data_IF_672095152975
#
_entry.id   IF_672095152975
#
_cell.length_a   1.000
_cell.length_b   1.000
_cell.length_c   1.000
_cell.angle_alpha   90.00
_cell.angle_beta   90.00
_cell.angle_gamma   90.00
#
_symmetry.space_group_name_H-M   'P 1'
#
loop_
_entity.id
_entity.type
_entity.pdbx_description
1 polymer ?
#
# COMPACT_ATOMS: atom_id res chain seq x y z
N UNK A 1 -6.08 6.69 -33.38
CA UNK A 1 -7.21 6.32 -33.78
C UNK A 1 -7.23 4.65 -33.29
N UNK A 2 -7.82 4.99 -31.93
CA UNK A 2 -8.04 3.30 -30.91
C UNK A 2 -9.63 3.21 -31.29
N UNK A 3 -10.11 2.44 -32.49
CA UNK A 3 -10.76 1.78 -32.34
C UNK A 3 -11.15 0.63 -31.65
N UNK A 4 -11.59 0.77 -30.43
CA UNK A 4 -11.55 -0.87 -29.75
C UNK A 4 -13.09 -1.10 -30.01
N UNK A 5 -13.51 -1.89 -30.78
CA UNK A 5 -14.58 -2.21 -30.73
C UNK A 5 -15.99 -2.50 -29.97
N UNK A 6 -15.69 -2.44 -28.72
CA UNK A 6 -16.50 -2.46 -27.17
C UNK A 6 -16.43 -1.01 -26.42
N UNK A 7 -16.11 -0.02 -26.95
CA UNK A 7 -15.76 1.43 -26.32
C UNK A 7 -17.10 1.66 -26.38
N UNK A 8 -18.26 1.48 -26.91
CA UNK A 8 -19.39 1.84 -26.75
C UNK A 8 -20.68 1.18 -25.98
N UNK A 9 -20.39 -0.54 -25.81
CA UNK A 9 -21.24 -1.11 -25.30
C UNK A 9 -20.86 -1.53 -23.45
N UNK A 10 -21.68 -0.86 -22.80
CA UNK A 10 -22.26 -1.02 -21.60
C UNK A 10 -21.70 0.39 -20.12
N UNK A 11 -22.56 0.54 -19.33
CA UNK A 11 -22.27 1.49 -18.14
C UNK A 11 -21.10 1.43 -18.04
N UNK A 12 -20.29 2.88 -17.48
CA UNK A 12 -19.14 2.95 -16.43
C UNK A 12 -19.30 2.81 -15.33
N UNK A 13 -19.27 1.40 -15.08
CA UNK A 13 -19.25 1.90 -13.28
C UNK A 13 -18.09 2.05 -12.40
N UNK A 14 -18.03 2.85 -11.71
CA UNK A 14 -16.70 3.34 -10.98
C UNK A 14 -16.89 2.63 -9.12
N UNK A 15 -16.01 1.39 -9.42
CA UNK A 15 -15.88 0.77 -8.04
C UNK A 15 -15.30 1.53 -6.67
N UNK A 16 -16.27 2.03 -6.31
CA UNK A 16 -15.45 2.16 -5.26
C UNK A 16 -14.55 1.21 -4.24
N UNK A 17 -13.73 1.52 -3.40
CA UNK A 17 -13.54 0.86 -2.44
C UNK A 17 -14.63 0.18 -1.09
N UNK A 18 -14.47 -1.06 -0.52
CA UNK A 18 -15.47 -1.48 0.13
C UNK A 18 -15.05 -0.25 1.76
N UNK A 19 -16.35 -0.09 2.48
CA UNK A 19 -16.14 0.51 3.50
C UNK A 19 -15.10 -0.41 4.76
N UNK A 20 -14.95 0.70 5.66
CA UNK A 20 -13.86 0.14 6.51
C UNK A 20 -14.96 -1.22 7.65
N UNK A 21 -16.24 -0.47 7.79
CA UNK A 21 -17.17 -1.25 8.16
C UNK A 21 -17.74 -2.52 8.02
N UNK A 22 -18.25 -2.58 6.57
CA UNK A 22 -18.48 -3.67 5.57
C UNK A 22 -17.54 -4.52 5.79
N UNK A 23 -16.00 -3.66 5.44
CA UNK A 23 -14.93 -5.11 5.32
C UNK A 23 -14.89 -5.48 6.80
N UNK A 24 -15.36 -4.99 8.22
CA UNK A 24 -14.83 -5.43 9.54
C UNK A 24 -15.94 -6.81 9.90
N UNK A 25 -16.98 -6.33 9.22
CA UNK A 25 -18.30 -7.27 9.76
C UNK A 25 -18.26 -8.32 8.73
N UNK A 26 -17.84 -8.24 7.69
CA UNK A 26 -17.35 -9.68 6.37
C UNK A 26 -16.26 -10.45 7.30
N UNK A 27 -15.26 -10.10 7.98
CA UNK A 27 -13.98 -10.34 8.44
C UNK A 27 -14.66 -11.43 9.53
N UNK A 28 -15.23 -10.54 10.59
CA UNK A 28 -15.50 -11.25 11.77
C UNK A 28 -16.50 -12.46 11.43
N UNK A 29 -17.41 -12.20 10.51
CA UNK A 29 -18.70 -13.73 10.16
C UNK A 29 -17.64 -14.19 9.42
N UNK A 30 -17.04 -14.28 8.82
CA UNK A 30 -15.60 -15.30 7.96
C UNK A 30 -14.82 -16.37 9.13
N UNK A 31 -14.29 -15.49 10.50
CA UNK A 31 -13.70 -16.31 11.29
C UNK A 31 -15.08 -17.03 11.81
N UNK A 32 -16.04 -16.62 12.51
CA UNK A 32 -16.89 -17.41 13.12
C UNK A 32 -17.92 -18.36 12.48
N UNK A 33 -17.83 -18.34 11.25
CA UNK A 33 -18.30 -19.57 10.90
C UNK A 33 -17.14 -20.83 10.45
N UNK A 34 -16.27 -20.36 10.56
CA UNK A 34 -15.03 -21.60 10.81
C UNK A 34 -15.09 -21.71 12.03
N UNK A 35 -15.74 -21.64 13.22
CA UNK A 35 -15.39 -21.68 14.49
C UNK A 35 -14.06 -20.86 15.34
N UNK A 36 -13.50 -19.69 14.71
CA UNK A 36 -12.69 -19.11 14.97
C UNK A 36 -13.31 -17.27 15.61
N UNK A 37 -12.59 -16.79 16.54
CA UNK A 37 -12.86 -15.22 16.52
C UNK A 37 -11.85 -14.52 16.12
N UNK A 38 -12.36 -13.19 16.05
CA UNK A 38 -10.98 -12.03 15.91
C UNK A 38 -12.03 -11.15 15.98
N UNK A 39 -11.38 -10.14 17.19
CA UNK A 39 -11.56 -8.53 17.51
C UNK A 39 -11.89 -7.83 16.18
N UNK A 40 -13.15 -6.80 16.44
CA UNK A 40 -12.98 -5.61 15.86
C UNK A 40 -12.13 -4.80 15.44
N UNK A 41 -11.28 -4.61 16.58
CA UNK A 41 -9.89 -4.16 16.44
C UNK A 41 -9.03 -4.42 15.50
N UNK A 42 -8.22 -5.97 15.25
CA UNK A 42 -7.81 -6.38 14.69
C UNK A 42 -7.95 -6.38 13.35
N UNK A 43 -9.60 -6.93 13.03
CA UNK A 43 -10.32 -6.97 11.87
C UNK A 43 -10.04 -4.93 11.15
N UNK A 44 -9.81 -4.07 12.35
CA UNK A 44 -9.95 -2.65 11.39
C UNK A 44 -8.10 -2.66 10.79
N UNK A 45 -7.42 -2.88 12.06
CA UNK A 45 -6.07 -3.36 11.49
C UNK A 45 -5.33 -3.57 10.12
N UNK A 46 -6.09 -4.69 9.97
CA UNK A 46 -6.36 -5.30 8.76
C UNK A 46 -6.74 -4.05 7.40
N UNK A 47 -7.79 -4.06 7.72
CA UNK A 47 -8.16 -2.48 6.45
C UNK A 47 -7.61 -1.81 6.54
N UNK A 48 -6.64 -0.86 7.78
CA UNK A 48 -5.60 -0.13 7.95
C UNK A 48 -4.96 -0.25 6.87
N UNK A 49 -3.64 -1.32 7.44
CA UNK A 49 -2.70 -1.77 6.60
C UNK A 49 -2.49 -2.05 5.19
N UNK A 50 -3.84 -2.68 4.77
CA UNK A 50 -4.07 -2.59 3.24
C UNK A 50 -4.66 -2.12 2.61
N UNK A 51 -5.02 -0.60 3.47
CA UNK A 51 -5.83 0.64 2.38
C UNK A 51 -6.99 0.17 1.85
N UNK A 52 -7.66 -0.79 2.15
CA UNK A 52 -9.21 -1.32 2.27
C UNK A 52 -8.89 -2.17 0.24
N UNK A 53 -7.58 -2.35 0.22
CA UNK A 53 -7.70 -3.11 -0.87
C UNK A 53 -7.86 -4.29 -1.15
N UNK A 54 -9.17 -4.74 -1.83
CA UNK A 54 -9.88 -6.07 -1.87
C UNK A 54 -9.00 -6.85 -1.68
N UNK A 55 -7.75 -7.51 -2.55
CA UNK A 55 -7.12 -8.41 -2.79
C UNK A 55 -5.95 -8.88 -1.41
N UNK A 56 -5.56 -7.78 -0.88
CA UNK A 56 -4.53 -7.77 0.15
C UNK A 56 -5.46 -8.09 1.71
N UNK A 57 -6.54 -6.99 1.82
CA UNK A 57 -7.65 -7.48 3.07
C UNK A 57 -7.62 -9.04 3.03
N UNK A 58 -8.09 -9.71 2.14
CA UNK A 58 -8.13 -11.01 1.57
C UNK A 58 -7.23 -12.04 2.12
N UNK A 59 -6.25 -11.54 1.51
CA UNK A 59 -4.77 -12.20 1.81
C UNK A 59 -4.37 -12.02 3.39
N UNK A 60 -4.40 -11.15 3.84
CA UNK A 60 -3.82 -10.72 4.79
C UNK A 60 -5.01 -11.47 5.85
N UNK A 61 -6.20 -11.30 5.80
CA UNK A 61 -7.43 -11.98 6.60
C UNK A 61 -7.08 -13.60 6.57
N UNK A 62 -6.74 -14.10 5.68
CA UNK A 62 -6.18 -15.61 5.50
C UNK A 62 -5.05 -15.99 6.43
N UNK A 63 -3.89 -15.03 6.26
CA UNK A 63 -3.04 -15.92 6.78
C UNK A 63 -3.26 -15.09 8.18
N UNK A 64 -3.72 -14.09 8.53
CA UNK A 64 -4.19 -14.40 10.48
C UNK A 64 -5.29 -15.63 10.44
N UNK A 65 -6.03 -15.96 9.71
CA UNK A 65 -6.87 -17.44 10.02
C UNK A 65 -5.91 -18.36 10.09
N UNK A 66 -5.24 -18.92 9.40
CA UNK A 66 -4.39 -19.65 9.52
C UNK A 66 -3.60 -19.54 11.09
N UNK A 67 -3.04 -19.00 11.61
CA UNK A 67 -2.05 -18.37 12.43
C UNK A 67 -3.11 -18.93 13.37
N UNK A 68 -4.41 -18.63 13.69
CA UNK A 68 -5.67 -17.96 14.75
C UNK A 68 -5.57 -19.32 14.97
N UNK A 69 -5.67 -20.00 16.05
CA UNK A 69 -5.73 -21.55 16.94
C UNK A 69 -7.54 -20.61 17.62
N UNK A 70 -7.76 -20.55 18.17
CA UNK A 70 -9.01 -20.28 18.61
C UNK A 70 -9.84 -18.80 18.46
N UNK A 71 -8.99 -17.48 18.81
CA UNK A 71 -9.11 -16.37 18.95
C UNK A 71 -7.94 -15.75 18.71
N UNK A 72 -8.53 -14.73 17.30
CA UNK A 72 -6.98 -13.78 16.82
C UNK A 72 -6.32 -13.30 17.82
N UNK A 73 -5.14 -12.62 17.45
CA UNK A 73 -4.36 -12.30 18.81
C UNK A 73 -3.45 -11.49 17.73
N UNK A 74 -2.92 -9.69 18.40
CA UNK A 74 -1.96 -9.50 17.57
C UNK A 74 -0.43 -9.89 17.77
N UNK A 75 -0.43 -10.94 17.62
CA UNK A 75 0.76 -11.45 17.37
C UNK A 75 0.45 -12.74 15.96
N UNK A 76 -0.86 -12.99 16.21
CA UNK A 76 -1.15 -14.01 15.05
C UNK A 76 -1.25 -12.68 13.57
N UNK A 77 -1.49 -11.40 13.96
CA UNK A 77 -1.61 -10.34 12.82
C UNK A 77 -0.44 -10.13 12.41
N UNK A 78 0.61 -9.57 13.08
CA UNK A 78 2.12 -9.50 13.26
C UNK A 78 3.26 -10.45 12.15
N UNK A 79 2.83 -11.54 12.85
CA UNK A 79 2.75 -12.85 11.94
C UNK A 79 2.44 -12.63 10.33
N UNK A 80 1.39 -12.81 10.44
CA UNK A 80 0.46 -12.58 9.38
C UNK A 80 0.61 -11.29 7.78
N UNK A 81 1.58 -10.04 8.50
CA UNK A 81 2.17 -8.81 8.05
C UNK A 81 3.26 -9.52 7.43
N UNK A 82 3.91 -10.08 8.50
CA UNK A 82 5.47 -10.56 7.55
C UNK A 82 5.43 -11.24 6.46
N UNK A 83 4.08 -12.47 6.74
CA UNK A 83 4.43 -13.22 5.74
C UNK A 83 3.49 -12.68 4.35
N UNK A 84 2.75 -12.07 4.57
CA UNK A 84 2.27 -11.04 3.78
C UNK A 84 3.05 -10.26 2.81
N UNK A 85 4.19 -9.78 3.22
CA UNK A 85 5.49 -8.86 2.58
C UNK A 85 6.34 -10.01 2.36
N UNK A 86 6.75 -11.36 3.03
CA UNK A 86 7.63 -12.44 2.51
C UNK A 86 6.77 -12.55 0.86
N UNK A 87 5.72 -13.44 0.99
CA UNK A 87 5.05 -13.57 -0.10
C UNK A 87 5.05 -12.19 -1.43
N UNK A 88 5.36 -10.87 -1.46
CA UNK A 88 5.02 -9.88 -2.28
C UNK A 88 6.98 -9.57 -2.35
N UNK A 89 7.54 -9.90 -1.66
CA UNK A 89 9.32 -9.51 -1.61
C UNK A 89 9.51 -9.69 -2.96
N UNK A 90 9.65 -10.46 -3.73
CA UNK A 90 10.05 -10.84 -5.28
C UNK A 90 9.62 -9.48 -6.20
N UNK A 91 8.18 -9.95 -5.97
CA UNK A 91 7.87 -8.52 -6.96
C UNK A 91 7.87 -7.09 -6.61
N UNK A 92 8.46 -6.91 -4.82
CA UNK A 92 8.93 -5.50 -4.75
C UNK A 92 10.39 -5.30 -4.93
N UNK A 93 11.25 -6.23 -5.14
CA UNK A 93 12.25 -6.80 -5.32
C UNK A 93 12.50 -5.79 -7.09
N UNK A 94 12.23 -6.20 -7.96
CA UNK A 94 11.76 -6.56 -9.11
C UNK A 94 11.22 -4.99 -9.48
N UNK A 95 10.18 -4.43 -8.77
CA UNK A 95 9.92 -2.99 -9.16
C UNK A 95 10.70 -2.19 -8.47
N UNK A 96 11.53 -2.37 -7.37
CA UNK A 96 12.90 -1.13 -7.09
C UNK A 96 13.96 -1.08 -7.49
N UNK A 97 14.54 -2.41 -7.90
CA UNK A 97 15.57 -2.78 -7.96
C UNK A 97 16.77 -2.02 -9.19
N UNK A 98 16.07 -1.19 -10.05
CA UNK A 98 16.28 -0.43 -11.35
C UNK A 98 15.70 1.25 -10.27
N UNK A 99 15.82 1.35 -9.69
CA UNK A 99 15.20 2.87 -8.93
C UNK A 99 16.61 3.51 -8.71
N UNK A 100 16.85 4.78 -9.15
CA UNK A 100 17.91 5.71 -8.39
C UNK A 100 17.73 5.76 -6.90
N UNK A 101 19.13 6.14 -6.58
CA UNK A 101 19.16 6.46 -5.03
C UNK A 101 18.40 7.92 -4.88
N UNK A 102 17.92 8.92 -6.05
CA UNK A 102 16.99 10.14 -5.94
C UNK A 102 15.73 9.72 -5.79
N UNK A 103 15.38 8.55 -6.84
CA UNK A 103 13.54 8.07 -6.80
C UNK A 103 13.39 6.89 -5.25
N UNK A 104 14.25 6.56 -5.02
CA UNK A 104 14.57 5.90 -3.61
C UNK A 104 14.10 6.63 -2.13
N UNK A 105 15.22 7.93 -2.39
CA UNK A 105 14.99 8.42 -1.73
C UNK A 105 13.61 10.03 -1.55
N UNK A 106 13.01 9.96 -2.92
CA UNK A 106 11.56 10.49 -2.92
C UNK A 106 10.48 9.23 -2.35
N UNK A 107 10.62 7.82 -2.53
CA UNK A 107 9.59 7.53 -2.21
C UNK A 107 10.09 7.60 -0.52
N UNK A 108 10.97 7.29 -0.22
CA UNK A 108 11.28 7.26 1.43
C UNK A 108 10.54 9.04 1.86
N UNK A 109 10.64 10.03 1.79
CA UNK A 109 9.70 11.16 1.73
C UNK A 109 8.17 11.18 1.88
N UNK A 110 7.96 10.36 0.84
CA UNK A 110 6.51 9.77 0.78
C UNK A 110 5.99 9.23 1.88
N UNK A 111 7.05 8.09 2.33
CA UNK A 111 6.69 7.04 3.50
C UNK A 111 6.73 8.00 5.00
N UNK A 112 7.66 8.66 5.07
CA UNK A 112 7.79 9.71 6.15
C UNK A 112 6.78 10.42 6.60
N UNK A 113 5.66 10.59 5.05
CA UNK A 113 4.41 11.77 5.56
C UNK A 113 4.55 13.14 4.39
N UNK A 114 5.94 13.06 3.64
CA UNK A 114 5.91 13.94 3.17
C UNK A 114 4.94 14.05 1.77
N UNK A 115 3.82 14.94 1.68
CA UNK A 115 3.05 14.69 0.39
C UNK A 115 3.02 15.79 -0.35
N UNK A 116 3.32 16.51 0.10
CA UNK A 116 3.17 17.85 -0.54
C UNK A 116 4.30 18.57 -0.53
N UNK A 117 4.88 19.30 -0.87
CA UNK A 117 6.25 20.70 -0.67
C UNK A 117 7.35 20.11 -1.27
N UNK A 118 7.53 19.36 -1.72
CA UNK A 118 9.04 18.70 -2.02
C UNK A 118 9.93 19.37 -2.73
N UNK A 119 9.57 20.52 -3.19
CA UNK A 119 10.55 21.82 -3.32
C UNK A 119 11.10 22.65 -2.39
N UNK A 120 10.68 22.79 -1.26
CA UNK A 120 10.97 23.01 -0.20
C UNK A 120 12.36 22.86 0.35
N UNK A 121 13.34 24.07 0.55
CA UNK A 121 14.84 23.47 0.70
C UNK A 121 14.94 22.27 1.81
N UNK A 122 14.60 22.52 2.48
CA UNK A 122 14.12 22.03 3.93
C UNK A 122 13.76 20.59 3.68
N UNK A 123 12.83 19.89 2.75
CA UNK A 123 12.64 18.55 2.65
C UNK A 123 13.66 18.16 1.04
N UNK A 124 14.01 19.02 0.62
CA UNK A 124 15.26 18.63 -0.73
C UNK A 124 16.49 18.51 0.05
N UNK A 125 16.67 19.01 1.66
CA UNK A 125 17.76 18.40 1.84
C UNK A 125 17.81 17.78 2.76
N UNK A 126 16.76 17.70 3.34
CA UNK A 126 16.61 16.41 4.61
C UNK A 126 16.41 15.18 3.95
N UNK A 127 16.12 15.17 2.68
CA UNK A 127 16.02 13.77 1.87
C UNK A 127 17.04 13.66 0.53
N UNK A 128 18.01 14.42 0.41
CA UNK A 128 18.89 14.45 -0.39
C UNK A 128 18.29 14.52 -1.74
N UNK A 129 17.50 14.73 -2.18
CA UNK A 129 16.65 14.71 -3.09
C UNK A 129 17.07 15.53 -4.97
N UNK A 130 18.14 16.38 -4.62
CA UNK A 130 18.36 17.59 -5.25
C UNK A 130 17.91 18.91 -5.86
N UNK A 131 17.67 19.01 -6.77
CA UNK A 131 17.00 20.62 -6.72
C UNK A 131 15.93 20.26 -7.17
N UNK A 132 15.23 21.54 -7.00
CA UNK A 132 13.49 21.41 -7.30
C UNK A 132 13.53 21.42 -8.78
N UNK A 133 13.98 21.94 -9.96
CA UNK A 133 13.70 20.97 -10.94
C UNK A 133 13.86 19.22 -11.31
N UNK A 134 14.52 18.73 -10.61
CA UNK A 134 14.73 17.43 -10.64
C UNK A 134 13.31 16.94 -10.23
N UNK A 135 12.70 17.41 -9.22
CA UNK A 135 11.32 16.66 -8.49
C UNK A 135 10.25 16.41 -9.57
N UNK A 136 10.26 17.32 -10.54
CA UNK A 136 8.96 17.34 -11.85
C UNK A 136 9.52 16.19 -12.45
N UNK A 137 10.70 15.71 -12.66
CA UNK A 137 11.70 14.46 -13.77
C UNK A 137 11.36 13.21 -12.33
N UNK A 138 11.50 13.28 -11.10
CA UNK A 138 11.19 12.21 -10.32
C UNK A 138 10.06 11.67 -10.23
N UNK A 139 8.89 12.82 -9.70
CA UNK A 139 7.08 12.65 -9.89
C UNK A 139 6.95 11.73 -11.56
N UNK A 140 7.39 12.15 -12.35
CA UNK A 140 6.77 11.52 -13.75
C UNK A 140 7.57 10.36 -13.66
N UNK A 141 8.63 10.32 -13.52
CA UNK A 141 9.29 9.12 -13.81
C UNK A 141 8.40 7.70 -12.76
N UNK A 142 7.98 8.10 -11.10
CA UNK A 142 8.14 7.67 -10.15
C UNK A 142 6.42 6.76 -10.35
N UNK A 143 5.57 8.03 -11.30
CA UNK A 143 4.50 7.91 -11.90
C UNK A 143 4.36 6.85 -13.16
N UNK A 144 5.52 6.95 -13.98
CA UNK A 144 5.21 6.37 -15.20
C UNK A 144 5.47 4.79 -14.88
N UNK A 145 5.89 4.46 -13.54
CA UNK A 145 6.25 3.02 -13.12
C UNK A 145 5.18 2.55 -12.02
N UNK A 146 4.24 3.75 -12.18
CA UNK A 146 2.92 3.39 -11.44
C UNK A 146 3.48 2.74 -9.57
N UNK A 147 4.46 3.25 -9.15
CA UNK A 147 4.90 3.46 -7.91
C UNK A 147 4.31 4.47 -6.95
N UNK A 148 3.71 5.67 -7.31
CA UNK A 148 2.92 6.90 -6.78
C UNK A 148 1.98 7.21 -7.95
N UNK A 149 0.92 8.37 -7.27
CA UNK A 149 -0.07 8.69 -7.41
C UNK A 149 -0.66 9.98 -7.02
N UNK A 150 -1.04 10.96 -8.20
CA UNK A 150 -1.26 11.99 -7.45
C UNK A 150 -2.80 12.09 -7.14
N UNK A 151 -2.88 12.23 -5.97
CA UNK A 151 -4.52 12.02 -5.24
C UNK A 151 -5.24 14.21 -4.76
N UNK A 152 -6.27 14.00 -4.34
CA UNK A 152 -6.87 15.23 -4.28
C UNK A 152 -5.68 16.15 -3.52
N UNK A 153 -6.24 17.50 -3.74
CA UNK A 153 -5.41 18.70 -3.09
C UNK A 153 -4.05 18.42 -3.85
N UNK A 154 -3.37 17.66 -4.43
CA UNK A 154 -1.87 17.38 -5.39
C UNK A 154 -0.92 16.78 -4.39
N UNK A 155 -1.51 15.94 -3.28
CA UNK A 155 -0.91 15.03 -2.51
C UNK A 155 -0.54 14.43 -3.49
N UNK A 156 1.26 13.56 -3.24
CA UNK A 156 1.16 12.35 -3.82
C UNK A 156 1.72 11.54 -2.62
N UNK A 157 0.94 9.95 -3.04
CA UNK A 157 1.09 8.82 -2.42
C UNK A 157 1.74 7.81 -3.01
N UNK A 158 1.73 6.76 -2.12
CA UNK A 158 1.98 5.48 -2.77
C UNK A 158 0.85 4.95 -3.33
N UNK A 159 1.28 4.42 -4.94
CA UNK A 159 0.10 3.33 -5.29
C UNK A 159 0.02 2.05 -4.56
N UNK A 160 0.68 1.47 -3.63
CA UNK A 160 0.70 0.04 -3.19
C UNK A 160 0.99 0.38 -1.66
N UNK A 161 0.00 0.23 -0.96
CA UNK A 161 -0.20 0.07 0.48
C UNK A 161 0.95 -0.75 1.24
N UNK A 162 0.97 -2.04 0.53
CA UNK A 162 1.71 -3.10 1.18
C UNK A 162 3.40 -3.05 0.77
N UNK A 163 3.55 -2.23 -0.47
CA UNK A 163 4.84 -2.01 -1.49
C UNK A 163 5.91 -1.06 -0.72
N UNK A 164 4.75 0.12 0.28
CA UNK A 164 4.69 1.30 1.01
C UNK A 164 5.14 0.58 2.29
N UNK A 165 4.80 -0.71 2.73
CA UNK A 165 4.80 -1.26 4.52
C UNK A 165 6.39 -1.81 4.18
N UNK A 166 6.73 -2.94 3.53
CA UNK A 166 7.55 -3.52 2.78
C UNK A 166 9.11 -2.61 2.55
N UNK A 167 8.77 -1.14 2.04
CA UNK A 167 10.09 -0.27 1.99
C UNK A 167 10.53 0.36 3.02
N UNK A 168 9.12 0.33 4.21
CA UNK A 168 9.49 1.10 5.53
C UNK A 168 10.35 -0.27 6.50
N UNK A 169 9.71 -0.89 6.35
CA UNK A 169 9.72 -2.10 7.73
C UNK A 169 11.25 -3.15 6.81
N UNK A 170 11.53 -2.98 5.71
CA UNK A 170 12.76 -3.94 5.27
C UNK A 170 13.65 -3.36 4.51
N UNK A 171 13.53 -1.70 4.30
CA UNK A 171 14.30 -1.20 3.37
C UNK A 171 15.08 -0.02 3.78
N UNK A 172 13.82 0.84 4.76
CA UNK A 172 14.53 2.38 5.10
C UNK A 172 14.27 2.12 6.40
N UNK A 173 14.32 1.21 7.08
CA UNK A 173 14.33 1.09 8.83
C UNK A 173 15.83 0.90 8.75
N UNK A 174 16.37 1.93 9.94
CA UNK A 174 17.43 1.66 10.44
C UNK A 174 17.98 -0.17 11.34
N UNK A 175 18.86 -0.54 10.58
CA UNK A 175 19.10 -1.49 11.09
C UNK A 175 20.00 -1.19 12.51
#
# INVERSE_FOLDING_TARGET
>A
NHSYPFYRFGDIVYLQKISEEDWVKFICARFEVTGKHISENIAKDICILTDRYSSYVQQLSWFVWLKTKDTATEEDLRYAVNKLLDSCEPLFIQQTEDLSSYQMNFLRAIIEGVNTGFTQSAVLSKYHLGTAANITRLKKSLTDKDLIMTVAAKRIEMCDPILSLWLRERVLSPH
#
